data_IF_715247373265
#
_entry.id   IF_715247373265
#
_cell.length_a   1.000
_cell.length_b   1.000
_cell.length_c   1.000
_cell.angle_alpha   90.00
_cell.angle_beta   90.00
_cell.angle_gamma   90.00
#
_symmetry.space_group_name_H-M   'P 1'
#
loop_
_entity.id
_entity.type
_entity.pdbx_description
1 polymer ?
#
# COMPACT_ATOMS: atom_id res chain seq x y z
N UNK A 1 -21.49 17.90 -15.27
CA UNK A 1 -22.05 16.76 -14.83
C UNK A 1 -20.21 15.80 -13.87
N UNK A 2 -20.16 15.77 -12.32
CA UNK A 2 -20.05 15.10 -11.24
C UNK A 2 -19.10 13.51 -11.73
N UNK A 3 -17.86 13.59 -12.49
CA UNK A 3 -17.15 12.25 -12.68
C UNK A 3 -16.26 11.58 -11.84
N UNK A 4 -17.35 10.67 -11.57
CA UNK A 4 -16.70 10.04 -10.03
C UNK A 4 -15.60 9.23 -10.64
N UNK A 5 -14.46 9.44 -10.09
CA UNK A 5 -13.40 8.49 -10.44
C UNK A 5 -13.49 6.85 -10.73
N UNK A 6 -12.51 5.54 -11.59
CA UNK A 6 -13.24 4.69 -11.08
C UNK A 6 -12.24 4.35 -10.07
N UNK A 7 -12.30 3.68 -8.82
CA UNK A 7 -11.85 3.68 -7.42
C UNK A 7 -10.43 2.43 -7.73
N UNK A 8 -10.73 1.76 -8.91
CA UNK A 8 -9.28 0.98 -9.57
C UNK A 8 -9.86 0.92 -10.51
N UNK A 9 -8.41 0.57 -11.57
CA UNK A 9 -8.50 0.20 -13.28
C UNK A 9 -7.86 -1.05 -12.92
N UNK A 10 -7.97 -2.27 -13.70
CA UNK A 10 -6.93 -3.34 -14.09
C UNK A 10 -5.96 -2.91 -15.21
N UNK A 11 -4.79 -2.54 -14.75
CA UNK A 11 -3.43 -2.13 -15.46
C UNK A 11 -2.84 -4.35 -16.14
N UNK A 12 -2.98 -4.17 -16.97
CA UNK A 12 -2.40 -5.57 -17.57
C UNK A 12 -0.75 -6.12 -16.98
N UNK A 13 -0.82 -7.04 -16.36
CA UNK A 13 0.64 -7.44 -16.29
C UNK A 13 0.95 -8.29 -17.37
N UNK A 14 1.50 -7.87 -18.53
CA UNK A 14 1.76 -8.31 -19.82
C UNK A 14 1.40 -9.53 -20.81
N UNK A 15 0.24 -10.29 -20.09
CA UNK A 15 -0.70 -11.32 -20.91
C UNK A 15 -1.61 -11.23 -22.30
N UNK A 16 -0.83 -9.88 -22.88
CA UNK A 16 -0.89 -10.01 -24.43
C UNK A 16 -0.01 -9.55 -25.29
N UNK A 17 0.88 -10.35 -25.87
CA UNK A 17 2.48 -10.26 -26.65
C UNK A 17 2.19 -9.23 -27.14
N UNK A 18 1.18 -8.82 -28.48
CA UNK A 18 1.23 -7.61 -29.16
C UNK A 18 1.32 -6.08 -28.44
N UNK A 19 1.36 -5.69 -27.29
CA UNK A 19 0.96 -4.74 -26.37
C UNK A 19 2.64 -4.53 -26.27
N UNK A 20 3.19 -5.60 -25.79
CA UNK A 20 4.26 -5.32 -25.21
C UNK A 20 5.47 -5.27 -26.38
N UNK A 21 5.60 -5.22 -27.39
CA UNK A 21 5.68 -4.87 -28.51
C UNK A 21 6.04 -3.68 -28.74
N UNK A 22 4.42 -2.80 -29.03
CA UNK A 22 3.84 -1.74 -29.16
C UNK A 22 4.87 -0.61 -27.75
N UNK A 23 4.85 -1.30 -26.72
CA UNK A 23 5.16 -0.27 -25.49
C UNK A 23 7.02 -0.06 -25.73
N UNK A 24 7.46 -1.79 -26.16
CA UNK A 24 9.19 -1.56 -26.37
C UNK A 24 9.22 -0.53 -27.86
N UNK A 25 8.44 -0.58 -28.53
CA UNK A 25 8.99 0.21 -30.05
C UNK A 25 8.50 1.82 -29.42
N UNK A 26 7.40 2.18 -28.55
CA UNK A 26 7.80 3.43 -28.25
C UNK A 26 8.88 4.11 -27.10
N UNK A 27 9.30 2.74 -26.29
CA UNK A 27 10.76 3.43 -25.63
C UNK A 27 11.91 3.42 -26.55
N UNK A 28 11.54 2.82 -27.97
CA UNK A 28 13.04 3.08 -28.97
C UNK A 28 12.49 4.30 -29.26
N UNK A 29 11.41 4.83 -29.85
CA UNK A 29 10.97 6.22 -30.46
C UNK A 29 11.30 7.11 -29.75
N UNK A 30 10.78 7.46 -28.18
CA UNK A 30 10.50 8.46 -27.28
C UNK A 30 12.26 8.29 -25.97
N UNK A 31 12.77 7.36 -26.11
CA UNK A 31 14.03 7.39 -25.25
C UNK A 31 13.27 6.25 -23.98
N UNK A 32 14.15 5.66 -23.44
CA UNK A 32 13.77 4.83 -21.99
C UNK A 32 12.91 5.78 -20.75
N UNK A 33 12.10 5.26 -20.44
CA UNK A 33 10.82 5.03 -19.76
C UNK A 33 10.06 5.92 -19.84
N UNK A 34 9.82 5.80 -21.81
CA UNK A 34 8.66 6.32 -22.64
C UNK A 34 7.02 5.59 -21.97
N UNK A 35 7.04 4.26 -21.45
CA UNK A 35 6.33 3.32 -21.28
C UNK A 35 5.16 4.37 -19.95
N UNK A 36 6.03 5.45 -18.80
CA UNK A 36 5.58 5.71 -17.97
C UNK A 36 4.38 7.17 -18.40
N UNK A 37 4.44 7.56 -19.90
CA UNK A 37 3.20 8.21 -20.43
C UNK A 37 2.49 7.24 -20.49
N UNK A 38 2.06 5.92 -21.18
CA UNK A 38 1.22 5.17 -21.25
C UNK A 38 0.40 4.76 -20.28
N UNK A 39 0.82 4.88 -18.66
CA UNK A 39 0.30 4.40 -17.59
C UNK A 39 0.03 5.80 -17.32
N UNK A 40 0.18 7.11 -17.56
CA UNK A 40 -0.07 8.03 -16.91
C UNK A 40 -1.30 8.58 -17.84
N UNK A 41 -1.50 8.24 -19.42
CA UNK A 41 -2.86 8.01 -20.12
C UNK A 41 -3.72 7.29 -19.70
N UNK A 42 -3.41 6.01 -19.17
CA UNK A 42 -4.47 5.07 -18.51
C UNK A 42 -4.87 5.38 -17.78
N UNK A 43 -4.21 6.15 -16.53
CA UNK A 43 -4.44 6.21 -15.17
C UNK A 43 -5.52 7.19 -15.61
N UNK A 44 -5.02 8.71 -16.20
CA UNK A 44 -6.26 9.88 -16.43
C UNK A 44 -7.74 9.33 -17.47
N UNK A 45 -7.46 8.55 -18.61
CA UNK A 45 -8.90 7.85 -18.86
C UNK A 45 -9.96 7.36 -17.65
N UNK A 46 -8.71 6.61 -17.03
CA UNK A 46 -9.92 5.72 -16.00
C UNK A 46 -10.62 7.15 -14.92
N UNK A 47 -10.13 8.30 -14.89
CA UNK A 47 -10.47 9.19 -13.74
C UNK A 47 -11.29 10.35 -14.64
N UNK A 48 -10.90 10.63 -15.96
CA UNK A 48 -11.90 11.97 -16.54
C UNK A 48 -12.26 11.62 -18.05
N UNK A 49 -12.09 10.18 -18.40
CA UNK A 49 -12.24 10.16 -19.71
C UNK A 49 -12.75 8.77 -19.86
N UNK A 50 -13.84 8.13 -19.47
CA UNK A 50 -14.12 6.63 -19.38
C UNK A 50 -14.50 6.06 -20.41
N UNK A 51 -14.58 6.68 -21.48
CA UNK A 51 -14.68 6.06 -22.66
C UNK A 51 -13.56 5.85 -23.45
N UNK A 52 -12.33 6.55 -22.94
CA UNK A 52 -11.11 6.78 -23.63
C UNK A 52 -11.04 7.24 -24.82
N UNK A 53 -11.60 8.64 -24.84
CA UNK A 53 -11.75 9.54 -26.25
C UNK A 53 -11.24 10.89 -26.02
N UNK A 54 -10.75 11.29 -27.08
CA UNK A 54 -9.93 12.68 -26.89
C UNK A 54 -11.03 13.41 -28.19
N UNK A 55 -11.76 13.97 -27.72
CA UNK A 55 -12.35 14.72 -29.20
C UNK A 55 -11.94 15.69 -29.71
N UNK A 56 -12.08 15.98 -31.40
CA UNK A 56 -11.91 17.14 -32.01
C UNK A 56 -10.29 17.49 -32.15
N UNK A 57 -10.12 19.17 -32.91
CA UNK A 57 -9.05 19.52 -33.45
C UNK A 57 -7.96 19.23 -31.87
N UNK A 58 -8.52 19.52 -31.02
CA UNK A 58 -7.56 19.56 -29.46
C UNK A 58 -6.88 18.61 -29.16
N UNK A 59 -7.17 17.46 -29.36
CA UNK A 59 -7.41 15.56 -28.84
C UNK A 59 -5.46 15.54 -28.67
N UNK A 60 -4.70 15.81 -29.59
CA UNK A 60 -3.74 15.53 -29.57
C UNK A 60 -2.68 16.25 -28.21
N UNK A 61 -3.18 18.05 -28.20
CA UNK A 61 -2.69 18.41 -26.96
C UNK A 61 -3.34 18.22 -25.23
N UNK A 62 -4.72 17.49 -25.41
CA UNK A 62 -5.34 16.91 -24.34
C UNK A 62 -5.09 16.05 -23.92
N UNK A 63 -4.29 15.15 -24.86
CA UNK A 63 -3.00 13.78 -24.16
C UNK A 63 -1.92 14.41 -23.90
N UNK A 64 -1.63 15.26 -24.34
CA UNK A 64 0.19 15.57 -24.07
C UNK A 64 -0.22 16.62 -22.55
N UNK A 65 -1.26 16.50 -22.31
CA UNK A 65 -1.71 17.66 -21.48
C UNK A 65 -1.54 16.61 -19.91
N UNK A 66 -2.79 15.61 -20.19
CA UNK A 66 -2.93 14.62 -19.35
C UNK A 66 -1.73 13.73 -19.05
N UNK A 67 -0.71 13.09 -20.13
CA UNK A 67 0.32 12.02 -19.57
C UNK A 67 1.36 13.67 -18.68
N UNK A 68 1.53 14.93 -19.11
CA UNK A 68 2.51 15.53 -18.63
C UNK A 68 3.32 15.94 -19.22
N UNK A 69 3.22 15.45 -20.79
CA UNK A 69 4.44 15.91 -21.33
C UNK A 69 5.17 17.19 -21.42
N UNK A 70 6.74 16.93 -21.50
CA UNK A 70 7.24 18.20 -21.90
C UNK A 70 7.97 17.76 -22.87
N UNK A 71 8.54 17.19 -23.79
CA UNK A 71 8.97 17.28 -24.88
C UNK A 71 8.12 18.22 -26.42
N UNK A 72 9.53 17.88 -27.51
CA UNK A 72 8.44 18.58 -28.63
C UNK A 72 6.72 18.66 -28.80
N UNK A 73 5.90 18.94 -29.04
CA UNK A 73 4.57 19.23 -29.15
C UNK A 73 4.40 18.14 -30.56
N UNK A 74 3.53 17.54 -30.14
CA UNK A 74 2.53 16.07 -31.29
C UNK A 74 3.69 15.01 -31.22
N UNK A 75 4.98 15.24 -30.46
CA UNK A 75 5.73 13.94 -30.79
C UNK A 75 5.53 12.59 -30.21
N UNK A 76 5.20 12.89 -29.01
CA UNK A 76 4.20 11.55 -28.29
C UNK A 76 3.07 10.97 -28.44
N UNK A 77 2.24 11.77 -29.50
CA UNK A 77 0.86 11.18 -30.00
C UNK A 77 1.35 11.04 -31.05
N UNK A 78 1.94 11.11 -32.07
CA UNK A 78 2.32 10.82 -33.37
C UNK A 78 3.27 9.44 -33.16
N UNK A 79 4.20 9.42 -32.11
CA UNK A 79 5.19 8.09 -31.53
C UNK A 79 4.07 6.98 -31.35
N UNK A 80 3.14 6.94 -30.02
CA UNK A 80 1.53 6.29 -29.53
C UNK A 80 0.83 6.20 -30.99
N UNK A 81 0.44 7.34 -31.97
CA UNK A 81 -0.45 6.41 -33.08
C UNK A 81 0.30 5.66 -33.94
N UNK A 82 2.08 5.58 -34.08
CA UNK A 82 3.02 4.60 -34.68
C UNK A 82 2.74 3.90 -34.10
N UNK A 83 3.07 3.43 -32.98
CA UNK A 83 3.22 2.22 -32.19
C UNK A 83 1.57 1.48 -32.23
N UNK A 84 0.57 1.86 -32.71
CA UNK A 84 -1.09 1.30 -32.47
C UNK A 84 -1.49 1.60 -31.09
N UNK A 85 -0.77 2.56 -30.10
CA UNK A 85 -1.39 2.68 -28.74
C UNK A 85 -2.27 3.47 -28.58
N UNK A 86 -2.72 4.50 -29.87
CA UNK A 86 -3.83 5.04 -30.18
C UNK A 86 -4.01 4.67 -31.55
N UNK A 87 -5.46 5.34 -31.83
CA UNK A 87 -6.33 5.31 -32.74
C UNK A 87 -7.02 6.66 -33.52
N UNK A 88 -6.93 7.03 -34.47
CA UNK A 88 -7.85 8.18 -35.12
C UNK A 88 -9.09 7.45 -35.69
N UNK A 89 -9.82 8.12 -35.04
CA UNK A 89 -11.11 7.65 -35.71
C UNK A 89 -12.03 9.19 -35.68
N UNK A 90 -11.93 9.75 -36.93
CA UNK A 90 -12.43 10.73 -37.45
C UNK A 90 -11.51 11.47 -37.30
N UNK A 91 -11.85 12.81 -36.25
CA UNK A 91 -10.93 13.36 -36.00
C UNK A 91 -10.56 13.85 -34.49
N UNK A 92 -11.21 12.53 -34.10
CA UNK A 92 -11.13 12.01 -31.90
C UNK A 92 -9.67 10.44 -32.39
N UNK A 93 -9.17 11.07 -31.06
CA UNK A 93 -8.31 10.24 -30.82
C UNK A 93 -8.44 9.28 -29.62
N UNK A 94 -8.46 7.91 -29.89
CA UNK A 94 -9.08 6.83 -29.04
C UNK A 94 -7.79 6.00 -28.49
N UNK A 95 -7.70 5.95 -27.06
CA UNK A 95 -6.97 4.53 -26.48
C UNK A 95 -7.43 3.10 -27.21
N UNK A 96 -6.15 2.62 -27.67
CA UNK A 96 -6.20 1.41 -28.61
C UNK A 96 -6.68 0.43 -27.17
N UNK A 97 -7.51 -0.58 -27.60
CA UNK A 97 -8.49 -1.45 -26.71
C UNK A 97 -9.26 -1.21 -25.60
N UNK A 98 -9.21 0.13 -25.63
CA UNK A 98 -9.97 0.61 -23.92
C UNK A 98 -11.26 -0.11 -23.88
N UNK A 99 -12.54 0.00 -24.42
CA UNK A 99 -13.31 -0.89 -24.70
C UNK A 99 -13.50 -2.02 -24.18
N UNK A 100 -12.49 -2.63 -25.13
CA UNK A 100 -12.75 -4.33 -24.76
C UNK A 100 -12.14 -4.44 -23.17
N UNK A 101 -10.56 -4.10 -23.06
CA UNK A 101 -10.69 -3.75 -21.29
C UNK A 101 -11.06 -3.56 -20.26
N UNK A 102 -11.46 -1.98 -20.26
CA UNK A 102 -12.31 -1.34 -19.35
C UNK A 102 -13.68 -1.40 -19.17
N UNK A 103 -14.50 -1.85 -20.46
CA UNK A 103 -16.03 -2.20 -20.93
C UNK A 103 -16.75 -2.31 -19.98
N UNK A 104 -15.98 -3.76 -19.70
CA UNK A 104 -16.88 -4.40 -18.15
C UNK A 104 -17.10 -3.77 -16.95
N UNK A 105 -16.07 -2.78 -16.88
CA UNK A 105 -15.60 -2.16 -15.39
C UNK A 105 -16.60 -0.80 -15.91
N UNK A 106 -16.35 -0.32 -16.64
CA UNK A 106 -17.06 1.27 -16.82
C UNK A 106 -18.86 0.75 -17.21
N UNK A 107 -19.09 -0.48 -17.48
CA UNK A 107 -20.67 -1.06 -17.74
C UNK A 107 -21.08 -0.91 -16.25
N UNK A 108 -20.56 -1.59 -15.45
CA UNK A 108 -20.27 -2.31 -14.23
C UNK A 108 -20.52 -0.98 -13.19
N UNK A 109 -19.90 0.16 -13.06
CA UNK A 109 -19.72 1.50 -12.66
C UNK A 109 -21.13 2.58 -12.90
N UNK A 110 -21.55 2.23 -14.70
CA UNK A 110 -22.59 3.15 -14.65
C UNK A 110 -24.17 2.10 -14.69
N UNK A 111 -23.80 1.06 -14.20
CA UNK A 111 -24.86 0.47 -13.71
C UNK A 111 -25.37 0.56 -11.98
N UNK A 112 -24.12 0.13 -11.85
CA UNK A 112 -24.64 0.82 -10.33
C UNK A 112 -24.71 2.17 -9.84
N UNK A 113 -23.97 3.39 -10.74
CA UNK A 113 -24.84 4.67 -10.47
C UNK A 113 -26.45 4.90 -10.90
N UNK A 114 -26.56 3.92 -11.77
CA UNK A 114 -28.31 3.70 -12.41
C UNK A 114 -28.71 3.35 -11.65
N UNK A 115 -28.87 2.23 -10.42
CA UNK A 115 -29.29 2.13 -9.21
C UNK A 115 -30.11 3.36 -8.39
N UNK A 116 -31.11 3.46 -8.05
CA UNK A 116 -31.84 4.63 -7.60
C UNK A 116 -30.88 4.00 -5.85
N UNK A 117 -30.56 5.55 -5.13
CA UNK A 117 -30.17 4.87 -4.48
C UNK A 117 -30.85 4.28 -3.05
N UNK A 118 -30.71 3.08 -2.82
CA UNK A 118 -31.82 2.46 -2.04
C UNK A 118 -32.04 3.00 -0.23
N UNK A 119 -31.37 4.35 -0.15
CA UNK A 119 -31.71 5.32 0.89
C UNK A 119 -32.61 5.93 0.69
N UNK A 120 -33.53 6.07 -0.43
CA UNK A 120 -34.47 6.57 0.27
C UNK A 120 -34.91 6.02 1.40
N UNK A 121 -34.30 6.90 2.76
CA UNK A 121 -35.27 7.02 3.75
C UNK A 121 -36.45 7.04 3.78
N UNK A 122 -37.01 5.51 4.07
CA UNK A 122 -38.09 5.70 4.62
C UNK A 122 -38.53 6.62 5.50
N UNK A 123 -39.12 7.83 5.24
CA UNK A 123 -39.80 8.93 6.67
C UNK A 123 -40.41 7.59 7.18
N UNK A 124 -39.95 7.09 8.13
CA UNK A 124 -40.53 5.89 9.53
C UNK A 124 -40.90 6.90 10.13
N UNK A 125 -41.80 8.11 9.64
CA UNK A 125 -42.80 8.53 10.50
C UNK A 125 -44.26 8.27 11.06
N UNK A 126 -44.60 7.65 9.71
CA UNK A 126 -46.06 7.15 9.62
C UNK A 126 -46.68 6.16 9.88
N UNK A 127 -46.22 4.94 9.79
CA UNK A 127 -45.90 3.40 10.18
C UNK A 127 -46.21 3.04 11.89
N UNK A 128 -46.37 3.90 12.88
CA UNK A 128 -46.75 3.19 14.13
C UNK A 128 -48.40 3.08 14.57
N UNK A 129 -49.29 3.34 13.92
CA UNK A 129 -50.50 2.53 13.63
C UNK A 129 -51.34 2.20 12.58
N UNK A 130 -50.89 0.61 12.45
CA UNK A 130 -52.10 -0.39 11.89
C UNK A 130 -52.15 -1.80 12.78
N UNK A 131 -53.19 -1.82 13.18
CA UNK A 131 -53.21 -3.21 14.13
C UNK A 131 -53.16 -4.77 13.17
N UNK A 132 -52.29 -5.75 14.32
CA UNK A 132 -51.85 -6.46 13.97
C UNK A 132 -53.14 -7.54 13.62
N UNK A 133 -53.66 -7.98 12.40
CA UNK A 133 -54.69 -8.87 11.99
C UNK A 133 -54.27 -9.96 11.15
N UNK A 134 -54.15 -11.39 11.93
CA UNK A 134 -54.39 -12.41 11.13
C UNK A 134 -53.34 -12.54 10.21
N UNK A 135 -52.57 -14.02 10.99
CA UNK A 135 -52.29 -14.66 10.02
C UNK A 135 -52.57 -15.49 9.11
N UNK A 136 -52.11 -15.28 7.68
CA UNK A 136 -52.79 -15.99 6.75
C UNK A 136 -51.67 -16.79 6.40
N UNK A 137 -50.95 -17.94 6.49
CA UNK A 137 -50.15 -18.52 5.09
C UNK A 137 -50.33 -18.65 3.60
N UNK A 138 -49.39 -17.66 2.93
CA UNK A 138 -49.65 -17.70 1.37
C UNK A 138 -49.53 -18.99 1.13
N UNK A 139 -50.35 -19.59 0.06
CA UNK A 139 -50.48 -20.76 -0.63
C UNK A 139 -49.00 -21.18 -1.31
N UNK A 140 -48.81 -22.40 -1.09
CA UNK A 140 -47.71 -23.36 -1.71
C UNK A 140 -48.09 -23.51 -2.98
N UNK A 141 -47.38 -22.59 -4.26
CA UNK A 141 -47.31 -23.13 -5.45
C UNK A 141 -45.80 -23.96 -5.76
N UNK A 142 -46.62 -25.44 -6.17
CA UNK A 142 -45.75 -26.15 -6.81
C UNK A 142 -45.39 -25.89 -8.30
N UNK A 143 -44.23 -25.49 -8.33
CA UNK A 143 -43.81 -25.36 -9.86
C UNK A 143 -42.51 -24.77 -10.18
N UNK A 144 -41.58 -25.92 -10.67
CA UNK A 144 -40.46 -25.79 -11.36
C UNK A 144 -38.65 -26.30 -10.98
N UNK A 145 -38.28 -26.95 -11.00
CA UNK A 145 -37.33 -27.03 -11.33
C UNK A 145 -36.30 -26.62 -12.10
N UNK A 146 -35.48 -26.10 -11.83
CA UNK A 146 -33.95 -26.25 -12.72
C UNK A 146 -32.86 -25.97 -11.79
N UNK A 147 -31.74 -26.83 -11.37
CA UNK A 147 -30.72 -26.77 -10.80
C UNK A 147 -29.78 -26.06 -10.61
N UNK A 148 -29.03 -25.27 -10.11
CA UNK A 148 -27.38 -25.42 -10.18
C UNK A 148 -26.67 -26.04 -9.16
N UNK A 149 -26.13 -26.97 -9.21
CA UNK A 149 -25.74 -27.97 -7.63
C UNK A 149 -24.12 -27.21 -7.16
N UNK A 150 -24.69 -25.90 -6.32
CA UNK A 150 -23.40 -25.98 -5.31
C UNK A 150 -23.21 -26.88 -4.36
N UNK A 151 -22.43 -27.86 -4.65
CA UNK A 151 -21.84 -28.74 -3.69
C UNK A 151 -20.75 -27.66 -2.30
N UNK A 152 -21.82 -28.01 -1.17
CA UNK A 152 -21.23 -27.69 -0.10
C UNK A 152 -20.50 -29.33 0.72
N UNK A 153 -19.33 -29.03 0.91
CA UNK A 153 -18.72 -30.29 1.65
C UNK A 153 -18.69 -29.84 3.09
N UNK A 154 -19.69 -30.40 3.40
CA UNK A 154 -20.10 -30.66 4.81
C UNK A 154 -19.03 -31.63 5.57
N UNK A 155 -18.11 -30.71 6.62
CA UNK A 155 -16.73 -31.43 7.40
C UNK A 155 -18.21 -31.70 8.86
N UNK A 156 -17.95 -32.88 9.11
CA UNK A 156 -18.76 -33.40 10.34
C UNK A 156 -17.89 -32.97 11.57
N UNK A 157 -19.10 -32.67 12.76
CA UNK A 157 -18.12 -32.14 14.37
C UNK A 157 -17.70 -33.15 14.85
N UNK A 158 -16.71 -32.27 15.58
CA UNK A 158 -15.80 -33.30 16.78
C UNK A 158 -16.34 -32.69 17.85
N UNK A 159 -17.72 -33.65 18.90
CA UNK A 159 -17.82 -33.22 20.18
C UNK A 159 -16.27 -33.68 20.67
N UNK A 160 -16.22 -32.61 22.06
CA UNK A 160 -15.23 -33.00 22.95
C UNK A 160 -15.87 -32.96 24.29
N UNK A 161 -16.07 -33.85 25.01
CA UNK A 161 -16.84 -34.30 25.91
C UNK A 161 -16.20 -33.31 27.25
N UNK A 162 -16.47 -32.65 28.18
CA UNK A 162 -16.21 -31.79 29.24
C UNK A 162 -16.03 -33.62 30.40
N UNK A 163 -14.76 -33.44 30.66
CA UNK A 163 -13.92 -34.43 31.66
C UNK A 163 -13.24 -33.25 32.67
N UNK A 164 -13.85 -33.36 33.49
CA UNK A 164 -12.90 -32.92 35.40
C UNK A 164 -12.53 -34.07 35.94
N UNK A 165 -11.28 -33.13 36.44
CA UNK A 165 -10.79 -34.08 37.21
C UNK A 165 -10.70 -33.50 38.86
N UNK A 166 -10.79 -33.74 39.96
CA UNK A 166 -10.60 -33.20 40.93
C UNK A 166 -9.05 -33.20 41.52
N UNK A 167 -8.61 -31.86 42.35
CA UNK A 167 -7.30 -31.93 42.75
C UNK A 167 -7.33 -30.43 43.54
N UNK A 168 -7.41 -31.13 44.91
CA UNK A 168 -7.09 -30.35 46.05
C UNK A 168 -5.92 -29.89 46.53
N UNK A 169 -5.44 -29.00 46.12
CA UNK A 169 -4.05 -28.43 46.89
C UNK A 169 -3.80 -27.05 47.87
N UNK A 170 -3.30 -27.75 49.30
CA UNK A 170 -3.57 -26.79 50.28
C UNK A 170 -2.57 -25.87 50.02
N UNK A 171 -2.99 -24.26 50.84
CA UNK A 171 -2.60 -23.28 51.53
C UNK A 171 -0.74 -22.98 51.42
N UNK A 172 -0.67 -21.71 50.15
CA UNK A 172 0.48 -21.23 50.42
C UNK A 172 0.25 -19.26 50.76
N UNK A 173 0.80 -18.91 52.20
CA UNK A 173 0.40 -18.19 52.54
C UNK A 173 0.65 -16.68 51.63
N UNK A 174 -0.52 -15.55 51.69
CA UNK A 174 -0.63 -14.11 51.42
C UNK A 174 0.89 -13.49 51.71
N UNK A 175 1.47 -12.58 50.64
CA UNK A 175 2.92 -11.57 51.10
C UNK A 175 1.77 -10.26 51.46
N UNK A 176 2.60 -10.05 52.77
CA UNK A 176 1.79 -8.79 52.92
C UNK A 176 1.61 -7.51 51.90
N UNK A 177 1.33 -6.44 52.13
CA UNK A 177 0.47 -5.38 51.15
C UNK A 177 1.65 -4.93 50.97
N UNK A 178 2.18 -4.09 50.18
CA UNK A 178 3.39 -3.37 49.93
C UNK A 178 3.11 -2.01 49.94
N UNK A 179 3.55 -1.12 51.10
CA UNK A 179 3.64 0.40 51.66
C UNK A 179 3.65 1.18 50.03
N UNK A 180 2.44 1.82 50.24
CA UNK A 180 2.85 2.80 48.87
C UNK A 180 3.95 3.84 49.03
N UNK A 181 4.53 4.30 47.99
CA UNK A 181 6.05 5.19 48.52
C UNK A 181 5.40 6.27 48.98
N UNK A 182 5.89 7.05 49.75
CA UNK A 182 5.81 8.45 50.32
C UNK A 182 5.81 9.31 48.98
N UNK A 183 4.50 10.26 49.23
CA UNK A 183 4.41 12.05 48.60
C UNK A 183 5.58 12.31 48.70
N UNK A 184 5.79 12.27 47.17
CA UNK A 184 6.98 13.51 46.73
C UNK A 184 6.61 14.96 47.15
N UNK A 185 7.73 15.96 47.96
CA UNK A 185 7.15 17.28 47.76
C UNK A 185 6.41 17.91 47.10
N UNK A 186 5.48 18.39 47.34
CA UNK A 186 4.63 19.71 46.58
C UNK A 186 5.58 20.71 46.48
N UNK A 187 6.32 21.33 45.27
CA UNK A 187 6.68 22.14 45.04
C UNK A 187 5.80 23.25 44.58
N UNK A 188 5.87 24.30 45.53
CA UNK A 188 5.91 25.37 45.03
C UNK A 188 5.63 26.32 43.44
N UNK A 189 4.22 26.91 43.53
CA UNK A 189 4.12 28.33 43.55
C UNK A 189 4.24 27.99 41.75
N UNK A 190 2.91 28.41 41.32
CA UNK A 190 2.15 28.49 40.00
C UNK A 190 3.19 30.02 39.61
N UNK A 191 4.41 29.96 38.67
CA UNK A 191 4.80 30.62 37.56
C UNK A 191 3.37 30.94 36.52
N UNK A 192 2.63 31.17 36.00
CA UNK A 192 2.03 31.61 34.68
C UNK A 192 3.21 30.96 33.35
N UNK A 193 2.48 29.98 32.95
CA UNK A 193 3.17 28.75 32.05
C UNK A 193 2.55 29.68 30.37
N UNK A 194 3.67 30.32 30.38
CA UNK A 194 3.28 31.14 28.65
C UNK A 194 2.48 30.24 27.57
N UNK A 195 1.14 30.39 27.52
CA UNK A 195 0.36 29.19 27.02
C UNK A 195 1.52 29.52 25.37
N UNK A 196 1.70 28.08 25.12
CA UNK A 196 2.37 27.96 24.19
C UNK A 196 2.02 27.78 22.71
N UNK A 197 1.71 29.05 22.15
CA UNK A 197 1.60 28.83 21.05
C UNK A 197 1.15 27.86 20.12
N UNK A 198 0.50 27.69 19.06
CA UNK A 198 -0.03 26.50 18.55
C UNK A 198 0.92 26.15 17.36
N UNK A 199 1.27 26.75 16.32
CA UNK A 199 2.44 27.03 15.80
C UNK A 199 3.81 26.66 16.23
N UNK A 200 4.55 27.06 17.49
CA UNK A 200 5.54 26.80 18.36
C UNK A 200 5.47 25.31 18.65
N UNK A 201 3.86 24.71 19.14
CA UNK A 201 4.14 23.46 19.51
C UNK A 201 3.65 22.67 18.40
N UNK A 202 3.18 22.67 17.34
CA UNK A 202 3.07 21.75 16.26
C UNK A 202 4.63 21.55 16.15
N UNK A 203 5.73 22.11 15.79
CA UNK A 203 6.78 22.43 14.95
C UNK A 203 7.94 21.84 16.52
N UNK A 204 7.77 21.86 17.91
CA UNK A 204 8.20 21.54 18.55
C UNK A 204 8.17 19.66 18.38
N UNK A 205 6.50 18.90 18.38
CA UNK A 205 5.86 17.85 18.71
C UNK A 205 6.56 16.93 17.26
N UNK A 206 6.41 18.09 15.74
CA UNK A 206 7.29 17.59 14.77
C UNK A 206 8.23 17.49 14.44
N UNK A 207 9.11 18.02 15.65
CA UNK A 207 11.05 18.30 15.43
C UNK A 207 11.10 16.68 16.48
N UNK A 208 10.33 16.22 17.55
CA UNK A 208 10.48 15.44 18.45
C UNK A 208 10.05 14.43 18.07
N UNK A 209 9.14 13.92 17.31
CA UNK A 209 8.75 12.63 16.47
C UNK A 209 9.63 12.52 15.17
N UNK A 210 9.59 13.50 14.37
CA UNK A 210 10.17 13.23 13.27
C UNK A 210 11.89 13.73 12.18
N UNK A 211 12.04 14.34 13.37
CA UNK A 211 13.81 15.36 13.42
C UNK A 211 13.58 16.10 12.48
N UNK A 212 12.59 16.26 12.05
CA UNK A 212 12.35 17.59 11.06
C UNK A 212 11.40 18.88 11.24
N UNK A 213 11.79 19.97 10.96
CA UNK A 213 11.12 20.81 11.40
C UNK A 213 9.93 20.88 10.90
N UNK A 214 8.23 21.58 11.17
CA UNK A 214 6.99 21.76 10.87
C UNK A 214 6.93 23.05 9.86
N UNK A 215 6.81 22.92 8.65
CA UNK A 215 6.95 24.38 7.85
C UNK A 215 5.47 24.95 8.07
N UNK A 216 5.25 25.81 9.34
CA UNK A 216 3.92 26.50 9.26
C UNK A 216 3.66 26.98 7.94
N UNK A 217 2.49 27.01 7.26
CA UNK A 217 2.19 27.20 6.11
C UNK A 217 0.89 28.17 6.00
N UNK A 218 0.79 29.67 6.37
CA UNK A 218 -0.04 30.57 6.62
C UNK A 218 -1.76 30.13 6.07
N UNK A 219 -1.72 30.22 4.60
CA UNK A 219 -2.74 29.92 3.64
C UNK A 219 -3.52 28.57 4.18
N UNK A 220 -2.94 27.62 4.37
CA UNK A 220 -3.50 26.14 4.51
C UNK A 220 -3.56 25.62 5.93
N UNK A 221 -2.71 26.12 6.99
CA UNK A 221 -2.41 25.70 8.46
C UNK A 221 -3.22 26.64 9.33
N UNK A 222 -3.58 27.94 8.94
CA UNK A 222 -4.31 28.79 9.83
C UNK A 222 -5.64 28.66 10.09
N UNK A 223 -6.57 28.36 9.02
CA UNK A 223 -7.92 27.83 9.13
C UNK A 223 -7.72 26.37 9.54
N UNK A 224 -6.95 25.64 9.17
CA UNK A 224 -6.90 23.87 10.23
C UNK A 224 -7.03 24.08 11.90
N UNK A 225 -5.77 25.27 12.06
CA UNK A 225 -5.40 25.56 13.30
C UNK A 225 -6.58 25.97 14.11
N UNK A 226 -7.17 27.08 13.21
CA UNK A 226 -8.75 27.91 14.17
C UNK A 226 -9.68 26.61 14.27
N UNK A 227 -9.89 25.77 13.47
CA UNK A 227 -11.06 24.54 13.02
C UNK A 227 -10.48 23.87 14.50
N UNK A 228 -9.33 23.65 14.83
CA UNK A 228 -8.74 22.51 15.75
C UNK A 228 -9.29 22.73 16.94
N UNK A 229 -8.50 24.33 17.26
CA UNK A 229 -9.04 24.92 18.42
C UNK A 229 -10.56 25.82 18.77
N UNK A 230 -11.38 25.42 17.68
CA UNK A 230 -12.55 24.91 18.15
C UNK A 230 -13.38 24.00 18.24
N UNK A 231 -12.25 22.86 18.52
CA UNK A 231 -12.57 21.61 18.75
C UNK A 231 -11.94 20.70 20.26
N UNK A 232 -10.95 21.63 20.75
CA UNK A 232 -10.31 21.57 21.64
C UNK A 232 -9.13 22.55 22.27
N UNK A 233 -8.42 21.95 23.15
CA UNK A 233 -7.28 23.26 23.43
C UNK A 233 -6.17 23.37 22.98
N UNK A 234 -5.12 23.80 22.97
CA UNK A 234 -3.83 23.72 22.16
C UNK A 234 -2.84 22.06 22.83
N UNK A 235 -3.19 22.28 24.42
CA UNK A 235 -2.44 21.10 24.55
C UNK A 235 -3.37 19.61 23.91
N UNK A 236 -4.35 19.44 23.94
CA UNK A 236 -5.18 18.08 23.30
C UNK A 236 -4.82 18.33 21.45
N UNK A 237 -5.08 19.47 21.00
CA UNK A 237 -4.54 19.19 19.64
C UNK A 237 -2.88 18.53 19.19
N UNK A 238 -2.02 19.42 20.07
CA UNK A 238 -0.73 18.63 20.18
C UNK A 238 -0.86 17.31 20.63
N UNK A 239 -1.19 16.59 21.44
CA UNK A 239 -1.46 15.29 22.07
C UNK A 239 -2.05 14.55 20.72
N UNK A 240 -3.04 14.54 20.52
CA UNK A 240 -3.60 14.04 19.12
C UNK A 240 -2.95 14.33 18.03
N UNK A 241 -2.02 15.25 17.74
CA UNK A 241 -1.32 15.44 16.28
C UNK A 241 -0.12 14.69 16.50
N UNK A 242 0.29 14.44 17.67
CA UNK A 242 1.51 13.68 18.12
C UNK A 242 1.13 12.33 18.05
N UNK A 243 0.30 11.74 18.24
CA UNK A 243 -0.45 10.25 17.93
C UNK A 243 -0.49 10.09 16.44
N UNK A 244 -1.28 10.85 15.87
CA UNK A 244 -1.36 10.81 14.23
C UNK A 244 0.40 10.94 13.75
N UNK A 245 1.10 11.80 14.36
CA UNK A 245 2.65 11.49 14.11
C UNK A 245 3.27 10.27 14.14
N UNK A 246 3.11 10.01 15.09
CA UNK A 246 3.49 7.95 15.63
C UNK A 246 2.78 7.06 15.24
N UNK A 247 1.65 7.50 14.62
CA UNK A 247 0.86 6.13 13.87
C UNK A 247 1.16 5.91 12.05
N UNK A 248 1.36 4.31 12.02
CA UNK A 248 1.34 4.31 10.71
C UNK A 248 0.80 3.71 10.10
N UNK A 249 -0.48 3.47 10.28
CA UNK A 249 -1.48 3.11 9.55
C UNK A 249 -2.69 4.85 9.58
N UNK A 250 -3.98 4.00 9.66
CA UNK A 250 -5.77 5.04 9.34
C UNK A 250 -5.60 6.15 10.08
N UNK A 251 -4.61 6.57 11.12
CA UNK A 251 -4.49 7.65 12.05
C UNK A 251 -3.72 8.40 11.58
N UNK A 252 -2.54 8.06 10.45
CA UNK A 252 -1.19 8.82 10.31
C UNK A 252 -2.28 10.25 9.76
N UNK A 253 -1.29 11.10 10.73
CA UNK A 253 -1.21 12.48 9.98
C UNK A 253 0.01 13.20 9.65
N UNK A 254 0.58 13.54 8.05
CA UNK A 254 1.71 13.96 7.97
C UNK A 254 1.28 15.56 8.28
N UNK A 255 0.04 16.48 7.93
CA UNK A 255 0.28 17.94 8.16
C UNK A 255 -1.44 18.31 8.92
N UNK A 256 -1.45 19.32 9.95
CA UNK A 256 -2.68 20.00 10.10
C UNK A 256 -3.93 19.86 9.88
N UNK A 257 -4.00 19.95 8.77
CA UNK A 257 -5.58 19.91 7.43
C UNK A 257 -5.60 18.03 8.02
N UNK A 258 -4.99 17.22 8.22
CA UNK A 258 -4.65 15.90 8.13
C UNK A 258 -5.56 15.74 9.45
N UNK A 259 -4.80 15.76 10.75
CA UNK A 259 -5.79 15.83 11.99
C UNK A 259 -7.04 16.43 12.00
N UNK A 260 -7.46 17.25 10.69
CA UNK A 260 -8.57 18.29 11.03
C UNK A 260 -9.58 17.17 10.43
N UNK A 261 -9.18 16.05 9.50
CA UNK A 261 -9.77 15.38 9.03
C UNK A 261 -10.25 13.64 9.64
N UNK A 262 -9.33 13.82 10.87
CA UNK A 262 -8.67 12.91 11.43
C UNK A 262 -9.03 12.77 13.00
N UNK A 263 -9.65 13.81 13.17
CA UNK A 263 -9.45 14.46 14.83
C UNK A 263 -9.87 13.45 15.69
N UNK A 264 -11.46 12.60 15.72
CA UNK A 264 -12.03 11.61 15.96
C UNK A 264 -10.88 10.26 16.57
N UNK A 265 -10.34 9.86 14.94
CA UNK A 265 -9.67 8.75 14.52
C UNK A 265 -8.40 8.63 15.37
N UNK A 266 -7.85 10.46 16.03
CA UNK A 266 -6.63 10.65 17.03
C UNK A 266 -6.71 10.75 18.46
N UNK A 267 -8.01 10.62 18.64
CA UNK A 267 -8.94 10.54 20.37
C UNK A 267 -7.78 9.93 21.62
N UNK A 268 -7.44 8.58 20.74
CA UNK A 268 -6.36 7.58 21.30
C UNK A 268 -5.59 7.28 20.55
N UNK A 269 -4.78 6.58 20.96
CA UNK A 269 -3.33 6.20 20.20
C UNK A 269 -3.61 4.41 19.72
N UNK A 270 -2.95 4.50 18.51
CA UNK A 270 -3.19 3.05 18.23
C UNK A 270 -2.22 2.13 18.96
N UNK A 271 -2.33 2.21 20.00
CA UNK A 271 -1.35 1.11 20.41
C UNK A 271 -1.44 -0.56 19.70
N UNK A 272 -0.91 -0.64 18.73
CA UNK A 272 -0.52 -2.01 18.53
C UNK A 272 0.54 -2.42 18.98
N UNK A 273 0.51 -3.55 19.99
CA UNK A 273 1.27 -4.10 19.94
C UNK A 273 2.57 -4.98 18.70
N UNK A 274 3.70 -4.30 18.23
CA UNK A 274 3.90 -4.80 17.05
C UNK A 274 4.86 -6.40 17.33
N UNK A 275 4.54 -6.83 18.30
CA UNK A 275 4.88 -7.91 19.00
C UNK A 275 3.67 -8.79 19.35
N UNK A 276 3.62 -9.85 18.12
CA UNK A 276 2.65 -10.85 17.77
C UNK A 276 0.98 -10.62 18.32
N UNK A 277 0.32 -10.64 17.18
CA UNK A 277 -1.07 -11.38 17.23
C UNK A 277 -0.98 -12.04 15.34
N UNK A 278 -1.26 -13.38 15.56
CA UNK A 278 -1.65 -14.14 14.56
C UNK A 278 -2.93 -13.81 14.04
N UNK A 279 -3.19 -13.45 12.98
CA UNK A 279 -4.69 -12.89 12.26
C UNK A 279 -5.11 -14.26 11.90
N UNK A 280 -5.79 -14.82 12.49
CA UNK A 280 -7.31 -15.81 12.49
C UNK A 280 -8.07 -15.26 12.07
N UNK A 281 -8.35 -15.76 10.63
CA UNK A 281 -9.81 -16.09 10.24
C UNK A 281 -11.05 -14.60 10.29
N UNK A 282 -10.76 -13.74 9.47
CA UNK A 282 -12.07 -12.81 8.53
C UNK A 282 -11.64 -11.53 8.19
N UNK A 283 -10.93 -11.59 7.30
CA UNK A 283 -11.44 -10.77 5.78
C UNK A 283 -10.71 -10.78 4.23
N UNK A 284 -11.08 -12.07 3.70
CA UNK A 284 -10.38 -12.59 2.40
C UNK A 284 -10.90 -11.06 1.42
N UNK A 285 -9.68 -10.58 0.82
CA UNK A 285 -9.52 -10.69 -1.15
C UNK A 285 -9.32 -9.00 -1.15
N UNK A 286 -9.09 -8.53 -0.84
CA UNK A 286 -8.29 -7.12 -0.99
C UNK A 286 -6.86 -6.50 -0.64
N UNK A 287 -5.99 -7.59 -0.42
CA UNK A 287 -4.75 -7.61 0.28
C UNK A 287 -3.39 -8.08 -0.61
N UNK A 288 -3.52 -8.01 -1.98
CA UNK A 288 -2.92 -8.89 -3.27
C UNK A 288 -1.87 -7.60 -3.51
N UNK A 289 -1.13 -7.02 -3.00
CA UNK A 289 -0.27 -6.29 -3.39
C UNK A 289 0.56 -5.84 -1.88
N UNK A 290 0.88 -7.02 -1.50
CA UNK A 290 2.04 -7.34 -0.31
C UNK A 290 2.74 -6.42 -1.11
N UNK A 291 3.41 -5.70 -0.18
CA UNK A 291 4.90 -5.25 -0.07
C UNK A 291 5.45 -6.88 0.50
N UNK A 292 5.90 -7.47 -0.78
CA UNK A 292 6.42 -8.94 -1.28
C UNK A 292 7.73 -9.15 -0.13
N UNK A 293 7.71 -9.73 1.44
CA UNK A 293 8.38 -10.28 2.35
C UNK A 293 8.98 -11.07 1.44
N UNK A 294 9.75 -11.23 0.36
CA UNK A 294 10.39 -12.12 -0.67
C UNK A 294 11.28 -13.36 1.08
N UNK A 295 10.58 -14.16 0.88
CA UNK A 295 11.22 -15.12 1.84
C UNK A 295 12.54 -15.38 1.89
N UNK A 296 13.00 -15.15 2.55
CA UNK A 296 14.53 -14.91 3.38
C UNK A 296 14.95 -16.59 3.31
N UNK A 297 15.48 -17.37 2.13
CA UNK A 297 15.97 -18.12 2.06
C UNK A 297 17.60 -18.59 3.19
N UNK A 298 17.27 -19.14 3.76
CA UNK A 298 18.41 -19.19 4.60
C UNK A 298 19.90 -19.32 3.95
N UNK A 299 20.75 -18.70 4.08
CA UNK A 299 22.31 -18.79 4.00
C UNK A 299 22.81 -19.99 3.88
N UNK A 300 23.83 -20.53 2.89
CA UNK A 300 23.96 -22.02 3.49
C UNK A 300 25.40 -22.06 4.88
N UNK A 301 25.21 -22.94 5.06
CA UNK A 301 26.29 -23.07 6.36
C UNK A 301 27.62 -23.53 5.15
N UNK A 302 28.51 -22.95 4.48
CA UNK A 302 29.62 -22.74 3.74
C UNK A 302 30.35 -21.32 3.84
N UNK A 303 32.07 -21.26 3.92
CA UNK A 303 32.60 -20.28 3.85
C UNK A 303 32.07 -19.11 3.34
N UNK A 304 31.62 -19.24 1.89
CA UNK A 304 31.09 -18.41 1.13
C UNK A 304 29.74 -17.72 1.58
N UNK A 305 28.91 -18.88 1.69
CA UNK A 305 27.33 -18.17 3.03
C UNK A 305 27.60 -17.32 4.29
N UNK A 306 28.87 -17.82 4.87
CA UNK A 306 29.47 -16.53 6.12
C UNK A 306 29.44 -15.37 5.51
N UNK A 307 30.45 -15.82 4.49
CA UNK A 307 31.26 -14.44 4.00
C UNK A 307 30.09 -13.24 3.27
N UNK A 308 29.31 -13.88 2.46
CA UNK A 308 28.15 -13.04 2.11
C UNK A 308 27.10 -12.58 3.28
N UNK A 309 26.86 -13.38 3.80
CA UNK A 309 26.45 -13.21 5.22
C UNK A 309 27.10 -11.71 5.36
N UNK A 310 28.17 -11.98 6.43
CA UNK A 310 28.85 -10.77 6.65
C UNK A 310 28.92 -9.28 6.12
N UNK A 311 28.78 -9.40 4.54
CA UNK A 311 28.56 -8.23 3.78
C UNK A 311 27.22 -7.62 3.80
N UNK A 312 26.15 -8.35 3.99
CA UNK A 312 24.59 -8.20 4.01
C UNK A 312 24.18 -7.43 5.06
N UNK A 313 24.76 -7.70 6.16
CA UNK A 313 24.80 -7.60 7.87
C UNK A 313 25.78 -5.76 7.52
N UNK A 314 26.98 -5.96 6.98
CA UNK A 314 27.18 -4.37 6.93
C UNK A 314 26.27 -3.74 6.27
N UNK A 315 25.51 -3.92 5.16
CA UNK A 315 24.53 -3.48 4.17
C UNK A 315 23.01 -2.66 5.15
N UNK A 316 22.74 -3.84 5.84
CA UNK A 316 21.97 -3.36 6.36
C UNK A 316 21.84 -2.91 7.48
N UNK A 317 23.51 -2.43 8.01
CA UNK A 317 23.58 -1.59 9.51
C UNK A 317 23.85 0.01 8.82
N UNK A 318 24.38 -0.08 7.62
CA UNK A 318 24.78 1.25 6.89
C UNK A 318 23.20 1.75 6.59
N UNK A 319 22.24 1.48 6.66
CA UNK A 319 20.79 1.56 6.06
C UNK A 319 20.49 0.90 5.13
N UNK A 320 21.43 0.42 4.28
CA UNK A 320 21.20 -0.74 2.50
C UNK A 320 20.00 -1.65 2.79
N UNK A 321 19.47 -1.70 3.80
CA UNK A 321 18.91 -3.16 4.36
C UNK A 321 17.45 -3.24 3.42
N UNK A 322 16.63 -2.65 2.65
CA UNK A 322 15.93 -3.28 1.38
C UNK A 322 16.64 -3.78 0.30
N UNK A 323 17.68 -3.32 0.02
CA UNK A 323 19.10 -3.80 -1.26
C UNK A 323 19.64 -5.03 -0.66
N UNK A 324 19.92 -4.93 0.56
CA UNK A 324 20.61 -6.55 1.16
C UNK A 324 19.50 -7.39 1.20
N UNK A 325 18.43 -7.43 1.54
CA UNK A 325 17.33 -8.15 1.84
C UNK A 325 17.05 -8.53 0.08
N UNK A 326 16.39 -7.65 -0.67
CA UNK A 326 16.17 -7.68 -1.99
C UNK A 326 17.09 -8.96 -2.73
N UNK A 327 18.38 -8.32 -2.72
CA UNK A 327 19.48 -9.07 -2.92
C UNK A 327 20.13 -10.64 -3.08
N UNK A 328 19.60 -11.02 -1.37
CA UNK A 328 20.22 -11.63 -0.63
C UNK A 328 18.90 -13.08 -0.92
N UNK A 329 17.83 -12.62 -1.76
CA UNK A 329 16.58 -12.97 -2.30
C UNK A 329 17.38 -13.73 -3.73
N UNK A 330 17.80 -12.98 -4.40
CA UNK A 330 18.23 -13.28 -6.14
C UNK A 330 19.19 -13.55 -5.81
N UNK A 331 20.02 -14.00 -4.85
CA UNK A 331 21.74 -14.34 -5.15
C UNK A 331 22.25 -15.12 -4.32
N UNK A 332 22.67 -16.48 -4.64
CA UNK A 332 23.29 -17.32 -4.00
C UNK A 332 24.88 -17.64 -3.93
N UNK A 333 25.87 -17.40 -3.00
CA UNK A 333 27.05 -17.59 -2.85
C UNK A 333 27.26 -18.95 -3.23
N UNK A 334 28.54 -18.65 -4.39
CA UNK A 334 29.01 -19.80 -5.13
C UNK A 334 30.09 -20.19 -4.59
N UNK A 335 31.03 -19.28 -4.19
CA UNK A 335 32.81 -19.99 -3.88
C UNK A 335 33.47 -18.89 -2.95
N UNK A 336 34.06 -19.29 -1.74
CA UNK A 336 34.94 -18.21 -1.48
C UNK A 336 36.53 -18.95 -0.98
N UNK A 337 37.50 -17.99 -1.28
CA UNK A 337 38.52 -18.30 -1.15
C UNK A 337 39.34 -17.72 -0.03
N UNK A 338 39.11 -16.82 0.75
CA UNK A 338 39.84 -16.63 1.60
C UNK A 338 39.61 -14.91 1.50
N UNK A 339 39.70 -13.98 0.10
CA UNK A 339 39.77 -13.23 -0.07
C UNK A 339 38.93 -12.53 -1.62
N UNK A 340 38.70 -13.57 -2.42
CA UNK A 340 37.40 -13.33 -3.15
C UNK A 340 36.14 -14.12 -3.17
N UNK A 341 34.91 -13.21 -2.89
CA UNK A 341 34.03 -13.78 -3.21
C UNK A 341 32.50 -13.77 -4.56
N UNK A 342 32.70 -15.28 -4.60
CA UNK A 342 31.77 -15.24 -6.25
C UNK A 342 29.76 -15.12 -5.66
N UNK A 343 29.20 -14.57 -6.09
CA UNK A 343 27.84 -14.59 -5.94
C UNK A 343 27.49 -14.69 -7.18
N UNK A 344 26.60 -15.61 -7.44
CA UNK A 344 25.82 -16.04 -8.42
C UNK A 344 24.46 -15.15 -8.67
N UNK A 345 23.91 -14.80 -9.74
CA UNK A 345 22.49 -14.27 -9.30
C UNK A 345 21.89 -14.93 -9.99
N UNK A 346 20.42 -15.24 -10.14
CA UNK A 346 19.37 -15.97 -11.11
C UNK A 346 19.33 -15.95 -12.27
N UNK A 347 19.33 -14.44 -12.61
CA UNK A 347 19.16 -13.59 -13.85
C UNK A 347 19.43 -12.76 -14.39
N UNK A 348 19.86 -12.50 -15.27
CA UNK A 348 20.24 -10.99 -15.94
C UNK A 348 20.10 -9.92 -15.53
N UNK A 349 18.38 -9.94 -15.32
CA UNK A 349 17.40 -8.82 -14.99
C UNK A 349 17.97 -8.33 -12.87
N UNK A 350 18.36 -9.40 -12.43
CA UNK A 350 19.00 -9.22 -11.20
C UNK A 350 20.35 -8.51 -10.95
N UNK A 351 21.03 -8.97 -12.27
CA UNK A 351 22.23 -8.01 -12.64
C UNK A 351 21.95 -6.89 -12.54
N UNK A 352 21.08 -6.44 -13.78
CA UNK A 352 20.90 -5.38 -13.95
C UNK A 352 20.38 -4.18 -13.23
N UNK A 353 19.18 -4.93 -12.38
CA UNK A 353 18.73 -3.70 -11.10
C UNK A 353 19.82 -3.45 -10.27
N UNK A 354 20.64 -4.33 -9.51
CA UNK A 354 22.10 -4.23 -8.67
C UNK A 354 22.58 -2.92 -9.32
N UNK A 355 22.70 -2.93 -10.82
CA UNK A 355 23.85 -2.00 -11.52
C UNK A 355 22.67 -0.44 -11.42
N UNK A 356 21.79 -0.98 -11.64
CA UNK A 356 20.99 0.60 -12.42
C UNK A 356 20.63 1.47 -10.82
N UNK A 357 20.46 0.67 -9.59
CA UNK A 357 19.91 1.29 -8.32
C UNK A 357 21.28 1.45 -7.65
N UNK A 358 22.50 1.51 -8.50
CA UNK A 358 23.96 1.47 -7.38
C UNK A 358 24.35 0.81 -6.20
N UNK A 359 23.54 -0.64 -6.17
CA UNK A 359 23.82 -1.60 -5.32
C UNK A 359 25.30 -2.19 -5.59
N UNK A 360 25.19 -2.49 -6.93
CA UNK A 360 26.61 -3.15 -7.06
C UNK A 360 27.52 -2.29 -6.61
N UNK A 361 27.84 -1.31 -6.66
CA UNK A 361 28.66 -0.19 -6.21
C UNK A 361 29.25 -0.67 -4.63
N UNK A 362 27.80 -0.07 -4.03
CA UNK A 362 27.63 -0.54 -2.63
C UNK A 362 28.23 -1.58 -1.86
N UNK A 363 27.46 -2.86 -2.23
CA UNK A 363 28.12 -3.97 -1.75
C UNK A 363 29.35 -4.23 -2.26
N UNK A 364 29.94 -3.80 -3.50
CA UNK A 364 31.59 -4.11 -3.61
C UNK A 364 32.43 -2.93 -2.59
N UNK A 365 31.83 -1.92 -2.54
CA UNK A 365 32.34 -1.00 -1.21
C UNK A 365 32.52 -1.44 -0.01
N UNK A 366 31.28 -2.36 0.36
CA UNK A 366 31.11 -2.55 2.08
C UNK A 366 32.24 -4.44 1.89
N UNK A 367 31.68 -4.81 0.78
CA UNK A 367 32.67 -6.18 1.18
C UNK A 367 34.49 -5.88 0.92
N UNK A 368 34.69 -5.05 0.15
CA UNK A 368 36.02 -4.22 0.40
C UNK A 368 36.84 -3.72 1.75
N UNK A 369 36.25 -3.28 2.54
CA UNK A 369 35.93 -2.58 3.85
C UNK A 369 36.01 -4.16 4.70
N UNK A 370 36.23 -5.04 4.61
CA UNK A 370 35.99 -6.45 5.08
C UNK A 370 37.07 -7.55 4.75
N UNK A 371 37.80 -6.57 3.87
CA UNK A 371 38.83 -7.52 2.96
C UNK A 371 38.48 -8.37 1.93
N UNK A 372 37.01 -7.95 1.47
CA UNK A 372 36.87 -8.98 0.50
C UNK A 372 36.37 -8.85 -1.36
N UNK A 373 37.01 -9.50 -1.80
CA UNK A 373 37.05 -8.77 -3.21
C UNK A 373 35.47 -9.24 -3.73
N UNK A 374 34.44 -8.66 -4.05
CA UNK A 374 33.43 -9.12 -4.26
C UNK A 374 32.91 -9.33 -5.83
N UNK A 375 32.42 -10.65 -6.79
CA UNK A 375 32.14 -10.68 -7.90
C UNK A 375 30.88 -11.05 -8.23
N UNK A 376 29.89 -10.01 -8.86
CA UNK A 376 28.70 -11.31 -9.73
C UNK A 376 29.01 -11.72 -10.73
N UNK A 377 28.45 -12.77 -10.59
CA UNK A 377 28.06 -13.34 -12.69
C UNK A 377 26.22 -13.80 -12.04
N UNK A 378 26.16 -14.01 -13.48
CA UNK A 378 24.69 -14.71 -13.73
C UNK A 378 24.71 -16.08 -13.53
N UNK A 379 23.86 -16.80 -12.93
CA UNK A 379 23.91 -18.72 -12.70
C UNK A 379 24.21 -18.73 -14.15
N UNK A 380 25.08 -19.74 -14.41
CA UNK A 380 24.62 -20.48 -15.97
C UNK A 380 23.64 -21.55 -15.80
N UNK A 381 22.38 -21.64 -16.72
CA UNK A 381 21.51 -22.65 -16.61
C UNK A 381 22.11 -24.16 -16.89
N UNK A 382 22.00 -24.63 -15.60
CA UNK A 382 22.88 -26.22 -15.76
C UNK A 382 22.58 -26.44 -16.86
N UNK A 383 23.52 -27.15 -17.84
CA UNK A 383 23.49 -27.93 -19.19
C UNK A 383 22.11 -29.00 -18.75
N UNK A 384 21.53 -28.73 -19.84
CA UNK A 384 20.42 -29.50 -19.97
C UNK A 384 21.12 -31.16 -20.49
N UNK A 385 20.89 -32.30 -19.21
CA UNK A 385 21.25 -33.47 -19.17
C UNK A 385 19.98 -33.61 -20.63
N UNK A 386 20.82 -34.34 -21.48
CA UNK A 386 20.42 -34.59 -23.19
C UNK A 386 19.88 -36.05 -22.46
N UNK A 387 18.63 -36.00 -21.92
CA UNK A 387 17.75 -37.14 -22.10
C UNK A 387 17.65 -38.60 -22.96
#
# INVERSE_FOLDING_TARGET
>A
MATCPLPWFKFRSASAAPEEYAVHALCAQLGAEADVYLYRLWAYCGRERMEGRFPGPGAALAVERAVRWRGRRKKLVDALLTVGLLVLEGEDLVVASWAEEQGSHIAKVLRDRAKPDGRTHGDGADSANLPRESLQPPAREEGGERGEKRRETKSPGRKAEKTTPPGRVTGAPQPPPLKAPASAPRGSSAGSVAEESLPDGVNRVCMAVKGVPYEWRPGRDDPAARELLSRGSVAEVLRRWEYGLRAHYRQRCDTISDLVKRWEANATPEHRNDTGQASGAARRADTAVGRGEVPVTPLPDTPAGRAWGQVLDVMRHEGFGYGADTTAARAQPASFDGRELLVELDDVYALQGLSADGYEAAFRERAHSLGITLRFRVAQPAPALAS
#
